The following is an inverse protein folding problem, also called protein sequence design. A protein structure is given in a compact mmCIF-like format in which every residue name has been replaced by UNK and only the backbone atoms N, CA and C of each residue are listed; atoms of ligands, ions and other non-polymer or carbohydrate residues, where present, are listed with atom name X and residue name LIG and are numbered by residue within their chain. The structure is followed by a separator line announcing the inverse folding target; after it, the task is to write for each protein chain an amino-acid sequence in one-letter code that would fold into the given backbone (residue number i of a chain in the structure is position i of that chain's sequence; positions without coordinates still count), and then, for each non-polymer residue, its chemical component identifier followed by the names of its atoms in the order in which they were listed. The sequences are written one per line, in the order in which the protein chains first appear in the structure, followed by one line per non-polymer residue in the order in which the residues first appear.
data_IF_788421370346
#
_entry.id   IF_788421370346
#
_cell.length_a   1.000
_cell.length_b   1.000
_cell.length_c   1.000
_cell.angle_alpha   90.00
_cell.angle_beta   90.00
_cell.angle_gamma   90.00
#
_symmetry.space_group_name_H-M   'P 1'
#
loop_
_entity.id
_entity.type
_entity.pdbx_description
1 polymer ?
#
# COMPACT_ATOMS: atom_id res chain seq x y z
N UNK A 1 -26.36 -16.43 -13.23
CA UNK A 1 -25.03 -16.41 -12.66
C UNK A 1 -24.01 -16.60 -14.17
N UNK A 2 -22.71 -16.22 -13.25
CA UNK A 2 -21.68 -16.02 -14.51
C UNK A 2 -20.43 -16.29 -13.95
N UNK A 3 -19.38 -16.91 -14.21
CA UNK A 3 -18.08 -17.72 -13.83
C UNK A 3 -17.31 -16.43 -14.21
N UNK A 4 -16.51 -16.07 -12.95
CA UNK A 4 -15.44 -14.81 -13.13
C UNK A 4 -14.57 -15.17 -12.38
N UNK A 5 -13.06 -14.80 -13.21
CA UNK A 5 -12.33 -15.18 -13.08
C UNK A 5 -11.40 -13.70 -12.81
N UNK A 6 -10.97 -14.05 -11.66
CA UNK A 6 -10.41 -12.57 -10.59
C UNK A 6 -8.63 -12.94 -10.83
N UNK A 7 -8.03 -11.92 -11.63
CA UNK A 7 -6.31 -12.38 -11.11
C UNK A 7 -5.61 -11.20 -10.90
N UNK A 8 -4.98 -11.48 -9.97
CA UNK A 8 -3.57 -10.74 -9.31
C UNK A 8 -2.62 -10.45 -10.13
N UNK A 9 -2.28 -8.92 -10.63
CA UNK A 9 -1.36 -9.11 -11.60
C UNK A 9 0.10 -8.62 -10.72
N UNK A 10 -0.03 -8.54 -8.96
CA UNK A 10 0.91 -8.42 -8.71
C UNK A 10 2.31 -9.54 -8.44
N UNK A 11 3.37 -8.92 -8.49
CA UNK A 11 5.19 -9.89 -8.37
C UNK A 11 5.78 -9.32 -7.08
N UNK A 12 5.54 -8.47 -6.57
CA UNK A 12 6.08 -7.53 -6.08
C UNK A 12 5.79 -8.54 -3.95
N UNK A 13 7.61 -8.74 -4.13
CA UNK A 13 8.21 -9.34 -2.73
C UNK A 13 8.64 -8.71 -1.80
N UNK A 14 8.47 -7.51 -2.08
CA UNK A 14 9.29 -6.06 -1.40
C UNK A 14 8.48 -5.19 -0.85
N UNK A 15 8.70 -5.33 0.55
CA UNK A 15 10.04 -5.77 1.31
C UNK A 15 9.25 -7.11 2.29
N UNK A 16 7.85 -7.14 1.51
CA UNK A 16 7.10 -8.43 2.06
C UNK A 16 5.78 -8.63 1.17
N UNK A 17 5.70 -9.82 0.37
CA UNK A 17 4.34 -10.16 -0.39
C UNK A 17 3.27 -9.72 0.41
N UNK A 18 2.55 -9.23 -0.34
CA UNK A 18 0.92 -8.43 -0.04
C UNK A 18 0.13 -9.26 -0.57
N UNK A 19 -1.32 -9.95 0.14
CA UNK A 19 -2.35 -10.43 -0.09
C UNK A 19 -3.09 -9.46 -1.09
N UNK A 20 -3.66 -10.04 -2.00
CA UNK A 20 -4.48 -8.51 -3.00
C UNK A 20 -5.98 -8.83 -2.36
N UNK A 21 -5.77 -7.43 -1.33
CA UNK A 21 -7.06 -7.24 -0.64
C UNK A 21 -8.39 -6.76 -1.61
N UNK A 22 -7.41 -5.98 -2.19
CA UNK A 22 -9.07 -5.05 -3.19
C UNK A 22 -9.14 -6.28 -4.06
N UNK A 23 -9.11 -6.86 -4.39
CA UNK A 23 -9.66 -8.49 -5.51
C UNK A 23 -10.14 -9.03 -4.56
N UNK A 24 -9.58 -9.30 -3.30
CA UNK A 24 -10.59 -10.25 -2.24
C UNK A 24 -11.94 -9.56 -1.94
N UNK A 25 -12.03 -8.40 -2.05
CA UNK A 25 -13.23 -7.35 -1.96
C UNK A 25 -14.33 -7.33 -3.05
N UNK A 26 -13.35 -7.38 -4.70
CA UNK A 26 -14.58 -7.52 -5.41
C UNK A 26 -14.88 -8.84 -5.67
N UNK A 27 -14.03 -10.18 -5.30
CA UNK A 27 -14.62 -11.83 -5.44
C UNK A 27 -15.61 -11.54 -4.29
N UNK A 28 -15.68 -10.64 -3.12
CA UNK A 28 -16.95 -11.49 -2.01
C UNK A 28 -18.07 -10.55 -2.79
N UNK A 29 -17.79 -9.28 -3.29
CA UNK A 29 -19.01 -8.40 -4.39
C UNK A 29 -19.81 -8.87 -5.34
N UNK A 30 -19.05 -9.91 -5.86
CA UNK A 30 -19.46 -10.80 -6.95
C UNK A 30 -20.26 -11.94 -6.61
N UNK A 31 -19.70 -12.88 -5.49
CA UNK A 31 -20.20 -13.66 -4.55
C UNK A 31 -21.87 -12.88 -4.62
N UNK A 32 -21.37 -12.18 -3.69
CA UNK A 32 -22.79 -11.59 -3.14
C UNK A 32 -23.80 -11.58 -3.92
N UNK A 33 -23.73 -11.29 -5.74
CA UNK A 33 -24.93 -10.53 -6.54
C UNK A 33 -24.68 -12.08 -7.34
N UNK A 34 -24.65 -13.21 -7.13
CA UNK A 34 -24.77 -14.30 -7.57
C UNK A 34 -24.32 -14.80 -8.62
N UNK A 35 -22.91 -14.57 -8.79
CA UNK A 35 -21.37 -15.02 -9.57
C UNK A 35 -21.07 -16.03 -8.87
N UNK A 36 -20.54 -17.07 -9.61
CA UNK A 36 -19.18 -18.09 -9.22
C UNK A 36 -17.79 -17.41 -9.43
N UNK A 37 -17.27 -17.44 -8.54
CA UNK A 37 -15.77 -16.67 -8.36
C UNK A 37 -14.64 -16.84 -7.92
N UNK A 38 -13.95 -17.23 -9.29
CA UNK A 38 -12.40 -18.26 -9.24
C UNK A 38 -11.25 -16.82 -9.17
N UNK A 39 -10.68 -16.86 -8.20
CA UNK A 39 -9.62 -15.79 -7.87
C UNK A 39 -8.33 -16.66 -8.09
N UNK A 40 -7.58 -16.17 -8.58
CA UNK A 40 -5.82 -16.27 -9.41
C UNK A 40 -5.08 -15.59 -8.88
N UNK A 41 -4.02 -15.68 -7.85
CA UNK A 41 -2.85 -14.85 -7.84
C UNK A 41 -1.44 -15.21 -8.24
N UNK A 42 -0.88 -14.57 -8.82
CA UNK A 42 -0.05 -14.80 -9.97
C UNK A 42 1.52 -14.88 -9.30
N UNK A 43 1.52 -14.41 -8.37
CA UNK A 43 2.82 -14.19 -7.34
C UNK A 43 2.53 -15.18 -6.56
N UNK A 44 1.54 -15.54 -6.26
CA UNK A 44 1.59 -17.25 -5.11
C UNK A 44 1.51 -18.59 -5.79
N UNK A 45 0.85 -18.34 -7.38
CA UNK A 45 1.37 -19.72 -8.49
C UNK A 45 2.60 -19.86 -8.82
N UNK A 46 4.08 -18.59 -8.52
CA UNK A 46 5.08 -18.35 -8.99
C UNK A 46 5.09 -18.09 -10.26
N UNK A 47 4.33 -16.94 -10.70
CA UNK A 47 4.40 -15.78 -11.33
C UNK A 47 4.25 -17.10 -13.04
N UNK A 48 3.94 -18.30 -12.78
CA UNK A 48 3.31 -18.60 -14.35
C UNK A 48 1.86 -18.69 -15.09
N UNK A 49 2.79 -18.52 -16.01
CA UNK A 49 1.36 -17.83 -17.33
C UNK A 49 0.76 -19.64 -17.63
N UNK A 50 1.90 -20.49 -17.55
CA UNK A 50 0.92 -22.31 -17.93
C UNK A 50 -0.10 -22.67 -16.77
N UNK A 51 0.41 -22.12 -15.55
CA UNK A 51 -0.69 -22.44 -14.44
C UNK A 51 -1.82 -21.38 -14.93
N UNK A 52 -1.86 -20.15 -15.21
CA UNK A 52 -2.83 -19.42 -15.34
C UNK A 52 -3.54 -20.21 -16.81
N UNK A 53 -3.32 -20.25 -17.86
CA UNK A 53 -3.25 -20.72 -19.18
C UNK A 53 -4.36 -21.97 -18.11
N UNK A 54 -4.11 -22.85 -17.79
CA UNK A 54 -4.75 -23.67 -17.23
C UNK A 54 -5.77 -23.33 -16.45
N UNK A 55 -5.90 -22.20 -15.43
CA UNK A 55 -6.87 -22.31 -14.78
C UNK A 55 -8.15 -21.15 -15.93
N UNK A 56 -7.40 -20.68 -17.03
CA UNK A 56 -8.24 -20.34 -17.97
C UNK A 56 -9.44 -21.15 -18.83
N UNK A 57 -8.97 -22.25 -18.89
CA UNK A 57 -9.29 -23.43 -19.18
C UNK A 57 -9.92 -24.54 -18.43
N UNK A 58 -9.60 -24.12 -17.43
CA UNK A 58 -10.38 -24.89 -16.16
C UNK A 58 -12.18 -24.19 -15.90
N UNK A 59 -11.75 -22.83 -15.79
CA UNK A 59 -12.81 -22.37 -15.44
C UNK A 59 -13.88 -21.89 -16.29
N UNK A 60 -13.04 -21.61 -17.55
CA UNK A 60 -13.53 -21.22 -19.08
C UNK A 60 -14.77 -19.91 -18.77
N UNK A 61 -13.96 -18.66 -18.06
CA UNK A 61 -15.29 -17.87 -17.85
C UNK A 61 -15.73 -17.23 -18.89
N UNK A 62 -16.44 -16.44 -17.86
CA UNK A 62 -17.64 -15.53 -18.64
C UNK A 62 -16.97 -14.34 -18.88
N UNK A 63 -16.36 -13.88 -17.56
CA UNK A 63 -15.48 -12.57 -17.56
C UNK A 63 -14.06 -12.60 -16.56
N UNK A 64 -13.15 -11.82 -17.39
CA UNK A 64 -11.97 -11.91 -16.59
C UNK A 64 -11.67 -10.85 -15.76
N UNK A 65 -11.47 -10.17 -14.69
CA UNK A 65 -10.86 -9.29 -14.33
C UNK A 65 -9.52 -9.12 -13.14
N UNK A 66 -8.66 -8.13 -13.80
CA UNK A 66 -7.63 -7.90 -14.24
C UNK A 66 -6.79 -7.38 -12.74
N UNK A 67 -6.94 -7.37 -11.45
CA UNK A 67 -6.00 -6.19 -10.57
C UNK A 67 -4.41 -5.44 -10.63
N UNK A 68 -4.77 -4.60 -10.90
CA UNK A 68 -2.95 -3.91 -10.99
C UNK A 68 -2.71 -3.00 -9.97
N UNK A 69 -2.17 -3.41 -9.03
CA UNK A 69 -2.09 -2.58 -7.23
C UNK A 69 -1.10 -1.42 -7.53
N UNK A 70 0.42 -2.13 -8.31
CA UNK A 70 1.92 -1.26 -8.38
C UNK A 70 2.06 -0.62 -9.98
N UNK A 71 2.20 0.57 -9.96
CA UNK A 71 2.95 0.88 -11.29
C UNK A 71 4.32 0.46 -11.07
N UNK A 72 5.35 0.70 -10.01
CA UNK A 72 6.30 0.79 -10.22
C UNK A 72 6.73 0.76 -8.47
N UNK A 73 8.08 0.47 -8.14
CA UNK A 73 8.54 0.15 -6.67
C UNK A 73 8.58 1.01 -6.30
N UNK A 74 8.72 2.29 -6.52
CA UNK A 74 9.05 3.90 -6.17
C UNK A 74 10.33 4.08 -5.65
N UNK A 75 11.57 3.21 -5.89
CA UNK A 75 12.55 3.74 -5.60
C UNK A 75 13.29 4.16 -6.95
N UNK A 76 14.18 5.57 -6.54
CA UNK A 76 14.60 6.31 -7.22
C UNK A 76 15.96 5.33 -8.04
N UNK A 77 17.05 5.08 -6.76
CA UNK A 77 17.89 4.12 -7.05
C UNK A 77 17.83 2.91 -8.14
N UNK A 78 16.95 2.69 -7.90
CA UNK A 78 16.76 0.70 -9.00
C UNK A 78 15.33 0.80 -9.14
N UNK A 79 15.11 1.98 -9.83
CA UNK A 79 13.73 2.05 -10.64
C UNK A 79 12.90 1.11 -10.86
N UNK A 80 12.44 0.13 -11.25
CA UNK A 80 11.06 -0.81 -11.71
C UNK A 80 9.85 0.00 -12.35
N UNK A 81 9.36 -0.80 -13.23
CA UNK A 81 7.94 -0.08 -13.28
C UNK A 81 7.30 -1.71 -13.86
N UNK A 82 5.87 -1.93 -13.48
CA UNK A 82 5.31 -3.11 -13.27
C UNK A 82 3.92 -3.14 -14.47
N UNK A 83 3.58 -1.82 -15.59
CA UNK A 83 2.87 -2.25 -16.20
C UNK A 83 2.66 -3.28 -17.52
N UNK A 84 3.85 -3.49 -17.91
CA UNK A 84 4.58 -4.68 -18.40
C UNK A 84 3.70 -6.37 -18.02
N UNK A 85 3.57 -6.27 -17.31
CA UNK A 85 3.03 -7.55 -16.56
C UNK A 85 1.73 -7.55 -16.99
N UNK A 86 0.85 -6.78 -16.34
CA UNK A 86 -0.52 -6.61 -16.44
C UNK A 86 -0.96 -6.51 -18.36
N UNK A 87 0.09 -5.49 -19.04
CA UNK A 87 -0.21 -6.06 -20.54
C UNK A 87 0.37 -7.52 -20.77
N UNK A 88 0.69 -8.49 -20.41
CA UNK A 88 1.10 -9.62 -20.85
C UNK A 88 -0.30 -10.77 -19.96
N UNK A 89 -0.51 -10.36 -18.49
CA UNK A 89 -1.50 -10.85 -18.56
C UNK A 89 -2.82 -10.77 -19.24
N UNK A 90 -3.01 -9.64 -19.67
CA UNK A 90 -4.63 -9.53 -20.71
C UNK A 90 -3.88 -10.43 -22.12
N UNK A 91 -2.42 -10.33 -22.42
CA UNK A 91 -2.34 -11.16 -23.66
C UNK A 91 -2.76 -12.59 -23.58
N UNK A 92 -2.09 -13.38 -22.50
CA UNK A 92 -2.70 -14.70 -21.89
C UNK A 92 -3.84 -14.74 -21.85
N UNK A 93 -4.71 -13.93 -21.33
CA UNK A 93 -6.10 -14.29 -21.03
C UNK A 93 -6.65 -14.12 -22.75
N UNK A 94 -6.64 -13.85 -23.83
CA UNK A 94 -6.82 -13.27 -24.89
C UNK A 94 -6.26 -14.69 -26.07
N UNK A 95 -5.13 -15.26 -25.56
CA UNK A 95 -4.54 -16.55 -26.24
C UNK A 95 -5.70 -17.82 -25.70
N UNK A 96 -5.97 -17.59 -24.46
CA UNK A 96 -6.98 -18.79 -23.47
C UNK A 96 -8.24 -18.48 -23.70
N UNK A 97 -9.24 -17.45 -24.34
CA UNK A 97 -10.30 -17.50 -24.16
C UNK A 97 -11.06 -15.92 -24.88
N UNK A 98 -11.97 -16.03 -25.05
CA UNK A 98 -12.67 -14.67 -25.57
C UNK A 98 -13.46 -13.87 -24.49
N UNK A 99 -13.28 -14.30 -23.28
CA UNK A 99 -13.81 -13.60 -22.18
C UNK A 99 -13.81 -11.51 -22.42
N UNK A 100 -14.68 -11.03 -21.85
CA UNK A 100 -14.48 -9.84 -21.57
C UNK A 100 -13.20 -9.60 -20.59
N UNK A 101 -12.24 -8.50 -20.86
CA UNK A 101 -11.43 -8.54 -19.73
C UNK A 101 -11.58 -7.26 -19.32
N UNK A 102 -11.84 -6.62 -17.54
CA UNK A 102 -12.53 -5.91 -16.91
C UNK A 102 -11.06 -5.37 -16.41
N UNK A 103 -10.23 -4.27 -16.04
CA UNK A 103 -8.93 -4.15 -15.33
C UNK A 103 -9.46 -3.24 -14.09
N UNK A 104 -8.72 -3.08 -13.05
CA UNK A 104 -8.80 -2.21 -12.24
C UNK A 104 -7.84 -2.31 -10.67
N UNK A 105 -8.07 -1.54 -10.12
CA UNK A 105 -6.95 -1.59 -8.79
C UNK A 105 -6.83 -0.05 -8.82
N UNK A 106 -5.48 0.21 -7.71
CA UNK A 106 -5.36 1.65 -7.03
C UNK A 106 -3.55 2.00 -8.06
N UNK A 107 -3.44 1.29 -9.30
CA UNK A 107 -2.04 1.74 -9.90
C UNK A 107 -3.32 1.93 -10.74
N UNK A 108 -4.42 1.47 -11.35
CA UNK A 108 -4.85 1.48 -12.61
C UNK A 108 -5.82 2.83 -12.44
N UNK A 109 -6.02 2.71 -11.14
CA UNK A 109 -6.90 4.21 -10.82
C UNK A 109 -5.94 5.39 -11.02
N UNK A 110 -4.37 5.25 -10.61
CA UNK A 110 -3.75 6.36 -11.27
C UNK A 110 -3.63 7.04 -12.07
N UNK A 111 -3.62 6.18 -13.31
CA UNK A 111 -3.31 5.93 -15.03
C UNK A 111 -4.36 5.75 -15.74
N UNK A 112 -5.82 5.65 -15.35
CA UNK A 112 -6.45 4.40 -16.22
C UNK A 112 -6.74 4.60 -17.66
N UNK A 113 -6.44 6.07 -18.10
CA UNK A 113 -6.79 6.22 -19.54
C UNK A 113 -5.57 5.40 -20.40
N UNK A 114 -4.66 5.83 -19.89
CA UNK A 114 -3.06 5.55 -20.36
C UNK A 114 -3.22 3.48 -20.20
N UNK A 115 -3.53 3.25 -18.97
CA UNK A 115 -3.22 1.95 -18.84
C UNK A 115 -4.23 0.98 -19.52
N UNK A 116 -5.51 1.60 -19.33
CA UNK A 116 -6.73 0.75 -20.19
C UNK A 116 -6.22 0.96 -21.96
N UNK A 117 -5.45 1.66 -22.23
CA UNK A 117 -5.18 1.58 -23.45
C UNK A 117 -3.60 0.88 -23.59
N UNK A 118 -2.50 1.03 -23.11
CA UNK A 118 -1.28 -0.19 -22.91
C UNK A 118 -1.75 -1.19 -22.89
N UNK A 119 -2.82 -1.96 -22.07
CA UNK A 119 -3.00 -3.07 -21.39
C UNK A 119 -3.62 -4.00 -22.84
N UNK A 120 -4.68 -3.03 -23.38
CA UNK A 120 -5.64 -3.11 -24.63
C UNK A 120 -6.96 -3.94 -23.72
N UNK A 121 -7.13 -4.00 -22.30
CA UNK A 121 -8.20 -4.48 -21.59
C UNK A 121 -9.59 -3.79 -22.30
N UNK A 122 -10.62 -4.81 -22.01
CA UNK A 122 -11.89 -4.14 -22.74
C UNK A 122 -12.56 -2.72 -22.12
N UNK A 123 -12.56 -2.85 -20.45
CA UNK A 123 -13.75 -2.09 -19.73
C UNK A 123 -12.41 -1.96 -18.45
N UNK A 124 -12.64 -0.83 -18.53
CA UNK A 124 -11.37 -0.33 -16.44
C UNK A 124 -12.52 0.05 -15.85
N UNK A 125 -12.28 -0.28 -14.32
CA UNK A 125 -13.26 0.36 -13.10
C UNK A 125 -11.91 1.77 -12.70
N UNK A 126 -12.43 2.27 -12.18
CA UNK A 126 -11.49 3.63 -11.69
C UNK A 126 -12.10 4.06 -9.96
N UNK A 127 -11.61 3.38 -8.72
CA UNK A 127 -11.72 3.79 -7.26
C UNK A 127 -12.22 2.52 -6.83
N UNK A 128 -13.28 2.33 -6.61
CA UNK A 128 -13.85 1.56 -5.52
C UNK A 128 -14.97 1.03 -6.62
N UNK A 129 -14.48 -0.31 -6.92
CA UNK A 129 -14.98 -1.66 -8.15
C UNK A 129 -16.13 -2.28 -7.24
N UNK A 130 -16.51 -2.19 -6.13
CA UNK A 130 -17.54 -3.28 -5.59
C UNK A 130 -18.96 -2.89 -6.18
N UNK A 131 -19.40 -2.03 -6.59
CA UNK A 131 -20.32 -2.01 -7.14
C UNK A 131 -20.28 -1.78 -8.51
N UNK A 132 -19.53 -0.94 -9.34
CA UNK A 132 -19.07 -0.94 -10.47
C UNK A 132 -19.46 -1.78 -11.51
N UNK A 133 -17.87 -3.13 -11.29
CA UNK A 133 -17.84 -4.53 -12.06
C UNK A 133 -19.24 -5.50 -11.88
N UNK A 134 -19.63 -5.45 -10.63
CA UNK A 134 -21.36 -6.08 -10.61
C UNK A 134 -22.19 -5.34 -11.87
N UNK A 135 -22.34 -4.10 -11.56
CA UNK A 135 -23.35 -3.40 -12.84
C UNK A 135 -22.67 -3.31 -14.08
N UNK A 136 -21.51 -3.32 -14.23
CA UNK A 136 -20.77 -3.68 -15.72
C UNK A 136 -21.26 -4.95 -16.26
N UNK A 137 -20.97 -5.64 -15.49
CA UNK A 137 -20.95 -8.01 -15.74
C UNK A 137 -22.95 -7.77 -16.01
N UNK A 138 -23.61 -7.62 -15.07
CA UNK A 138 -24.90 -7.33 -15.44
C UNK A 138 -25.01 -6.91 -16.81
N UNK A 139 -24.77 -5.46 -16.92
CA UNK A 139 -25.16 -4.60 -18.18
C UNK A 139 -24.46 -5.11 -19.72
N UNK A 140 -23.50 -5.90 -19.63
CA UNK A 140 -22.54 -6.87 -20.94
C UNK A 140 -23.82 -7.96 -21.19
N UNK A 141 -24.11 -8.52 -19.34
CA UNK A 141 -24.64 -9.92 -19.78
C UNK A 141 -26.08 -9.81 -20.44
N UNK A 142 -26.87 -8.66 -20.19
CA UNK A 142 -27.93 -8.19 -20.83
C UNK A 142 -27.68 -7.71 -22.69
N UNK A 143 -26.53 -7.34 -23.16
CA UNK A 143 -26.61 -7.22 -24.09
C UNK A 143 -26.18 -5.32 -24.50
N UNK A 144 -26.23 -4.82 -23.42
CA UNK A 144 -25.89 -3.33 -23.20
C UNK A 144 -24.30 -3.34 -23.72
N UNK A 145 -24.19 -1.58 -24.05
CA UNK A 145 -22.76 -1.14 -24.53
C UNK A 145 -22.76 -0.51 -23.54
N UNK A 146 -22.18 -0.75 -21.98
CA UNK A 146 -21.53 0.87 -21.19
C UNK A 146 -20.12 1.11 -21.41
N UNK A 147 -20.05 1.97 -21.10
CA UNK A 147 -18.62 3.01 -21.25
C UNK A 147 -17.67 2.04 -21.05
N UNK A 148 -16.31 2.28 -21.75
CA UNK A 148 -15.08 1.10 -21.57
C UNK A 148 -14.26 1.59 -20.31
N UNK A 149 -14.40 2.96 -19.88
CA UNK A 149 -13.94 3.50 -18.10
C UNK A 149 -14.92 3.99 -17.86
N UNK A 150 -15.28 3.03 -16.33
CA UNK A 150 -16.16 3.49 -15.08
C UNK A 150 -15.73 4.26 -14.17
N UNK A 151 -16.31 5.23 -13.76
CA UNK A 151 -15.62 6.01 -11.98
C UNK A 151 -16.68 6.19 -11.44
N UNK A 152 -16.86 6.07 -10.31
CA UNK A 152 -17.75 5.98 -9.14
C UNK A 152 -18.30 7.61 -8.97
N UNK A 153 -19.15 8.15 -9.07
CA UNK A 153 -19.38 9.88 -8.68
C UNK A 153 -20.11 10.00 -7.63
N UNK A 154 -20.20 8.69 -6.25
CA UNK A 154 -20.08 8.61 -4.80
C UNK A 154 -19.35 7.53 -4.72
N UNK A 155 -18.51 7.48 -3.51
CA UNK A 155 -17.73 7.02 -2.65
C UNK A 155 -18.55 5.99 -1.52
N UNK A 156 -18.38 4.82 -1.20
CA UNK A 156 -19.34 4.39 -0.51
C UNK A 156 -19.09 4.45 1.00
N UNK A 157 -19.77 4.60 1.75
CA UNK A 157 -20.24 5.09 3.19
C UNK A 157 -19.87 3.89 3.79
N UNK A 158 -18.54 4.16 4.89
CA UNK A 158 -17.45 2.73 5.52
C UNK A 158 -18.45 1.68 6.13
N UNK A 159 -19.67 1.89 6.48
CA UNK A 159 -20.68 0.77 6.59
C UNK A 159 -21.29 -0.12 5.68
N UNK A 160 -20.82 0.30 4.62
CA UNK A 160 -20.94 -0.09 3.09
C UNK A 160 -19.70 -1.18 2.86
N UNK A 161 -18.43 -0.73 2.79
CA UNK A 161 -17.16 -1.48 3.30
C UNK A 161 -17.73 -3.29 2.98
N UNK A 162 -17.42 -3.83 2.20
CA UNK A 162 -17.47 -5.36 1.58
C UNK A 162 -16.23 -6.07 2.60
N UNK A 163 -16.82 -7.26 3.55
CA UNK A 163 -15.70 -8.37 3.99
C UNK A 163 -15.34 -9.22 2.76
N UNK A 164 -13.78 -9.07 3.06
CA UNK A 164 -12.58 -10.22 2.14
C UNK A 164 -13.12 -11.26 1.80
N UNK A 165 -13.44 -11.62 0.45
CA UNK A 165 -13.58 -13.27 0.71
C UNK A 165 -11.66 -14.05 0.01
N UNK A 166 -11.32 -14.52 1.15
CA UNK A 166 -10.45 -14.47 1.19
C UNK A 166 -9.56 -16.39 0.19
N UNK A 167 -8.88 -15.82 -0.51
CA UNK A 167 -8.41 -17.40 -0.68
C UNK A 167 -8.08 -18.08 -0.21
N UNK A 168 -7.81 -19.70 0.67
CA UNK A 168 -7.57 -20.22 1.37
C UNK A 168 -6.08 -20.75 0.53
N UNK A 169 -6.33 -21.22 -1.08
CA UNK A 169 -4.97 -21.35 -1.90
C UNK A 169 -3.83 -20.01 -1.38
N UNK A 170 -4.19 -18.61 -1.63
CA UNK A 170 -3.15 -17.84 -1.73
C UNK A 170 -2.75 -17.52 -0.55
N UNK A 171 -3.90 -17.74 0.82
CA UNK A 171 -3.24 -17.28 1.91
C UNK A 171 -2.05 -18.15 2.51
N UNK A 172 -2.09 -19.46 1.92
CA UNK A 172 -1.20 -20.26 2.46
C UNK A 172 0.38 -19.79 1.94
N UNK A 173 0.84 -19.07 1.04
CA UNK A 173 1.60 -18.15 0.30
C UNK A 173 2.28 -17.11 1.49
N UNK A 174 0.99 -16.14 1.35
CA UNK A 174 1.22 -14.91 2.20
C UNK A 174 1.61 -15.42 3.74
N UNK A 175 1.02 -16.67 4.41
CA UNK A 175 1.43 -16.54 5.75
C UNK A 175 2.47 -17.54 5.69
N UNK A 176 3.10 -18.29 4.69
CA UNK A 176 4.88 -19.03 4.80
C UNK A 176 5.35 -17.69 4.39
N UNK A 177 5.41 -16.89 3.52
CA UNK A 177 6.27 -15.80 3.34
C UNK A 177 6.50 -14.73 4.04
N UNK A 178 5.23 -13.91 4.51
CA UNK A 178 5.17 -12.67 5.42
C UNK A 178 5.22 -13.21 6.68
N UNK A 179 3.95 -14.17 7.01
CA UNK A 179 3.60 -14.54 8.78
C UNK A 179 2.66 -13.17 8.99
N UNK A 180 2.13 -12.58 7.65
CA UNK A 180 0.90 -11.77 7.55
C UNK A 180 -0.28 -11.53 6.86
N UNK A 181 -1.31 -11.42 7.30
CA UNK A 181 -2.53 -10.94 5.87
C UNK A 181 -2.84 -9.84 6.13
N UNK A 182 -3.72 -8.99 5.47
CA UNK A 182 -3.81 -7.66 5.48
C UNK A 182 -5.33 -7.27 5.91
N UNK A 183 -6.02 -5.84 6.48
CA UNK A 183 -6.94 -5.51 6.32
C UNK A 183 -7.18 -4.22 6.65
N UNK A 184 -8.21 -3.58 6.00
CA UNK A 184 -8.81 -2.28 5.93
C UNK A 184 -9.82 -2.30 6.69
N UNK A 185 -9.42 -0.73 7.82
CA UNK A 185 -10.44 -0.62 8.95
C UNK A 185 -11.45 0.91 8.25
N UNK A 186 -10.71 1.80 7.61
CA UNK A 186 -11.09 2.52 6.62
C UNK A 186 -10.52 2.96 5.98
N UNK A 187 -11.36 4.29 4.76
CA UNK A 187 -10.94 4.64 3.42
C UNK A 187 -10.97 6.03 3.40
N UNK A 188 -9.90 6.54 2.49
CA UNK A 188 -9.81 8.37 2.73
C UNK A 188 -8.57 8.70 3.47
N UNK A 189 -8.74 10.19 2.96
CA UNK A 189 -7.16 11.05 3.70
C UNK A 189 -7.54 12.51 3.74
N UNK A 190 -7.71 13.08 4.85
CA UNK A 190 -8.02 14.24 4.44
C UNK A 190 -6.34 15.32 4.50
N UNK A 191 -5.21 14.78 4.35
CA UNK A 191 -4.13 15.76 4.63
C UNK A 191 -4.02 15.65 3.29
N UNK A 192 -3.27 17.15 2.48
CA UNK A 192 -2.79 17.58 1.48
C UNK A 192 -1.16 17.55 1.10
N UNK A 193 -1.00 16.53 1.28
CA UNK A 193 0.34 15.85 1.25
C UNK A 193 0.70 15.60 -0.06
N UNK A 194 1.75 16.75 -0.80
CA UNK A 194 1.82 17.10 -2.50
C UNK A 194 2.29 15.68 -3.53
N UNK A 195 2.62 14.74 -3.13
CA UNK A 195 2.72 13.74 -3.53
C UNK A 195 1.72 12.69 -3.39
N UNK A 196 1.03 12.31 -2.75
CA UNK A 196 0.42 11.49 -2.46
C UNK A 196 -1.06 10.91 -3.02
N UNK A 197 -1.15 9.46 -3.11
CA UNK A 197 -2.10 9.33 -4.42
C UNK A 197 -3.76 9.45 -3.98
N UNK A 198 -3.39 8.98 -2.08
CA UNK A 198 -4.75 8.45 -1.70
C UNK A 198 -5.90 9.77 -1.65
N UNK A 199 -5.90 10.91 -1.79
CA UNK A 199 -7.04 11.64 -1.57
C UNK A 199 -7.89 11.07 -3.12
N UNK A 200 -7.17 11.06 -4.08
CA UNK A 200 -7.80 10.38 -5.43
C UNK A 200 -7.79 8.98 -5.39
N UNK A 201 -7.48 8.38 -4.70
CA UNK A 201 -7.75 6.95 -4.64
C UNK A 201 -8.71 6.52 -3.75
N UNK A 202 -9.34 7.17 -2.69
CA UNK A 202 -9.93 6.86 -1.62
C UNK A 202 -10.84 7.67 -0.98
N UNK A 203 -10.35 9.22 -1.49
CA UNK A 203 -11.04 10.17 -1.15
C UNK A 203 -10.59 10.89 -0.15
N UNK A 204 -10.98 12.48 -0.04
CA UNK A 204 -10.49 13.30 0.97
C UNK A 204 -11.08 13.20 2.49
N UNK A 205 -12.33 12.58 2.77
CA UNK A 205 -12.67 12.26 4.24
C UNK A 205 -12.44 10.84 4.57
N UNK A 206 -12.40 10.48 5.50
CA UNK A 206 -12.48 9.23 6.18
C UNK A 206 -13.59 8.66 6.25
N UNK A 207 -13.92 7.57 6.08
CA UNK A 207 -15.49 6.48 5.74
C UNK A 207 -14.89 5.34 6.70
N UNK A 208 -15.44 5.11 8.13
CA UNK A 208 -14.91 4.20 8.87
C UNK A 208 -15.77 2.92 8.54
N UNK A 209 -15.58 1.83 9.18
CA UNK A 209 -15.89 0.74 8.82
C UNK A 209 -16.80 0.63 10.99
N UNK A 210 -17.13 -0.11 10.98
CA UNK A 210 -17.88 -0.40 12.51
C UNK A 210 -16.87 -1.03 12.54
N UNK A 211 -16.09 -0.72 14.04
CA UNK A 211 -15.27 -1.65 15.17
C UNK A 211 -15.94 -3.21 14.76
N UNK A 212 -17.05 -3.40 15.44
CA UNK A 212 -17.74 -4.82 14.96
C UNK A 212 -17.39 -5.50 14.18
N UNK A 213 -17.56 -4.96 13.05
CA UNK A 213 -17.14 -5.48 11.15
C UNK A 213 -15.88 -5.81 11.21
N UNK A 214 -14.54 -4.88 11.81
CA UNK A 214 -13.72 -4.97 11.53
C UNK A 214 -12.61 -6.25 12.56
N UNK A 215 -13.74 -6.50 13.76
CA UNK A 215 -13.48 -7.53 14.76
C UNK A 215 -13.73 -8.75 13.76
N UNK A 216 -14.98 -9.28 13.44
CA UNK A 216 -15.41 -10.20 12.65
C UNK A 216 -14.80 -10.79 11.89
N UNK A 217 -14.06 -9.56 10.90
CA UNK A 217 -13.14 -10.47 9.54
C UNK A 217 -11.64 -10.63 10.18
N UNK A 218 -11.63 -10.28 11.40
CA UNK A 218 -10.30 -10.67 12.19
C UNK A 218 -10.30 -12.10 13.18
N UNK A 219 -11.43 -12.25 13.18
CA UNK A 219 -11.88 -13.31 14.08
C UNK A 219 -12.36 -14.87 13.10
N UNK A 220 -12.95 -14.45 11.76
CA UNK A 220 -13.15 -15.36 10.72
C UNK A 220 -11.82 -15.67 10.19
N UNK A 221 -10.79 -14.77 10.03
CA UNK A 221 -9.43 -14.96 9.20
C UNK A 221 -8.76 -15.84 10.20
N UNK A 222 -8.73 -15.39 11.41
CA UNK A 222 -8.60 -16.76 12.15
C UNK A 222 -8.83 -18.14 12.59
N UNK A 223 -10.05 -17.77 12.41
CA UNK A 223 -10.90 -19.14 12.71
C UNK A 223 -10.86 -19.89 11.22
N UNK A 224 -10.84 -19.27 9.91
CA UNK A 224 -10.99 -20.16 8.93
C UNK A 224 -9.62 -20.39 8.57
N UNK A 225 -8.66 -19.94 8.40
CA UNK A 225 -7.00 -19.60 7.91
C UNK A 225 -6.08 -19.68 9.12
N UNK A 226 -6.45 -19.69 10.11
CA UNK A 226 -5.41 -19.77 11.27
C UNK A 226 -4.37 -18.74 11.40
N UNK A 227 -5.29 -17.37 10.89
CA UNK A 227 -3.94 -16.06 10.85
C UNK A 227 -3.66 -15.52 12.26
N UNK A 228 -3.18 -15.30 12.34
CA UNK A 228 -2.11 -14.62 13.98
C UNK A 228 -1.72 -13.36 13.77
N UNK A 229 -1.20 -12.84 12.82
CA UNK A 229 -0.51 -11.94 12.27
C UNK A 229 -1.16 -10.89 11.62
N UNK A 230 -1.83 -9.74 11.75
CA UNK A 230 -2.32 -9.14 10.69
C UNK A 230 -1.69 -6.86 10.28
N UNK A 231 -1.64 -6.52 8.98
CA UNK A 231 -1.57 -5.05 8.63
C UNK A 231 -2.23 -4.29 8.40
N UNK A 232 -2.36 -3.41 9.26
CA UNK A 232 -3.87 -2.51 8.62
C UNK A 232 -3.60 -1.56 7.43
N UNK A 233 -4.32 -1.86 6.17
CA UNK A 233 -3.69 -1.00 5.47
C UNK A 233 -4.50 0.34 4.91
N UNK A 234 -4.86 1.04 5.72
CA UNK A 234 -5.33 1.52 5.77
C UNK A 234 -3.82 3.43 5.35
N UNK A 235 -5.13 4.24 4.65
CA UNK A 235 -4.39 5.82 4.25
C UNK A 235 -3.30 5.86 5.56
N UNK A 236 -3.97 5.79 6.99
CA UNK A 236 -3.47 6.40 7.76
C UNK A 236 -4.03 5.49 9.22
N UNK A 237 -3.64 4.59 9.90
CA UNK A 237 -4.36 4.59 10.76
C UNK A 237 -5.01 5.28 11.59
N UNK A 238 -4.21 6.45 12.59
CA UNK A 238 -4.82 7.27 13.30
C UNK A 238 -5.17 8.59 12.87
N UNK A 239 -6.30 8.67 13.08
CA UNK A 239 -7.15 10.06 13.03
C UNK A 239 -7.32 10.63 13.97
N UNK A 240 -7.09 11.79 14.02
CA UNK A 240 -7.52 13.35 14.91
C UNK A 240 -8.16 13.30 16.06
N UNK A 241 -9.11 12.42 15.32
CA UNK A 241 -10.64 12.33 16.28
C UNK A 241 -10.71 11.13 17.03
N UNK A 242 -9.78 10.37 16.98
CA UNK A 242 -9.29 9.34 18.04
C UNK A 242 -10.56 7.77 17.42
N UNK A 243 -10.96 7.78 16.42
CA UNK A 243 -11.42 6.49 15.79
C UNK A 243 -11.14 5.13 15.81
N UNK A 244 -9.54 5.30 15.62
CA UNK A 244 -8.82 3.86 15.34
C UNK A 244 -8.48 3.37 16.78
N UNK A 245 -9.03 4.14 18.09
CA UNK A 245 -8.99 3.68 19.39
C UNK A 245 -9.64 2.87 19.45
N UNK A 246 -11.39 2.82 18.79
CA UNK A 246 -12.49 2.19 19.46
C UNK A 246 -12.03 0.61 18.53
N UNK A 247 -11.50 0.75 17.53
CA UNK A 247 -10.82 -0.43 16.89
C UNK A 247 -10.16 -1.37 17.99
N UNK A 248 -8.98 -0.86 18.63
CA UNK A 248 -8.30 -0.74 19.72
C UNK A 248 -9.26 -2.11 20.84
N UNK A 249 -10.01 -0.89 21.39
CA UNK A 249 -11.11 -0.97 22.11
C UNK A 249 -11.73 -2.76 21.76
N UNK A 250 -11.98 -2.65 20.58
CA UNK A 250 -13.05 -3.95 20.35
C UNK A 250 -12.38 -5.18 20.25
N UNK A 251 -10.78 -4.85 19.57
CA UNK A 251 -9.94 -6.45 19.74
C UNK A 251 -9.97 -6.74 21.44
N UNK A 252 -9.80 -5.61 22.40
CA UNK A 252 -9.31 -5.74 23.84
C UNK A 252 -11.15 -6.84 24.51
N UNK A 253 -12.22 -5.76 23.86
CA UNK A 253 -13.44 -6.48 24.70
C UNK A 253 -13.81 -7.63 24.24
N UNK A 254 -13.31 -8.61 23.11
CA UNK A 254 -13.81 -9.75 22.57
C UNK A 254 -12.60 -10.53 22.90
N UNK A 255 -11.48 -9.91 23.53
CA UNK A 255 -10.16 -11.32 24.15
C UNK A 255 -9.38 -11.72 22.93
N UNK A 256 -10.14 -10.64 21.47
CA UNK A 256 -8.80 -11.43 20.30
C UNK A 256 -7.69 -11.42 20.51
N UNK A 257 -6.81 -12.61 20.87
CA UNK A 257 -5.50 -12.99 20.62
C UNK A 257 -4.65 -12.96 19.55
N UNK A 258 -4.57 -11.84 18.71
CA UNK A 258 -3.93 -11.61 17.41
C UNK A 258 -2.94 -10.55 17.69
N UNK A 259 -1.88 -10.59 16.76
CA UNK A 259 -0.87 -9.50 16.45
C UNK A 259 -1.26 -8.53 15.45
N UNK A 260 -0.88 -6.80 15.72
CA UNK A 260 -0.80 -6.63 14.56
C UNK A 260 -0.30 -5.31 13.79
N UNK A 261 -0.09 -4.64 13.32
CA UNK A 261 0.59 -3.63 12.81
C UNK A 261 0.39 -2.25 12.05
N UNK A 262 0.70 -1.23 11.68
CA UNK A 262 -0.18 -0.30 10.87
C UNK A 262 0.51 0.92 10.52
N UNK A 263 0.55 2.00 9.64
CA UNK A 263 1.05 2.92 9.17
C UNK A 263 0.35 3.92 10.14
N UNK A 264 1.39 4.84 10.66
CA UNK A 264 0.77 5.93 12.06
C UNK A 264 1.46 7.06 11.03
N UNK A 265 0.41 8.24 11.41
CA UNK A 265 1.48 9.64 11.37
C UNK A 265 1.61 10.05 12.26
N UNK A 266 2.74 10.87 12.44
CA UNK A 266 3.38 11.35 14.02
C UNK A 266 2.24 12.16 15.02
N UNK A 267 1.77 12.93 14.58
CA UNK A 267 0.96 14.12 15.16
C UNK A 267 0.28 13.63 16.07
N UNK A 268 0.21 13.81 17.46
CA UNK A 268 -1.04 13.65 18.07
C UNK A 268 -0.88 12.15 18.84
N UNK A 269 0.62 11.69 18.80
CA UNK A 269 -0.20 9.96 19.31
C UNK A 269 1.30 10.24 20.46
N UNK A 270 0.32 10.39 21.99
CA UNK A 270 1.25 9.97 23.38
C UNK A 270 1.07 8.70 23.73
N UNK A 271 2.28 8.70 25.06
CA UNK A 271 2.12 7.22 25.49
C UNK A 271 0.93 6.42 26.00
N UNK A 272 -0.21 6.89 26.14
CA UNK A 272 -1.82 6.29 26.49
C UNK A 272 -2.31 6.06 24.77
N UNK A 273 -2.22 6.15 24.10
CA UNK A 273 -2.25 5.89 22.72
C UNK A 273 -1.82 4.96 22.48
N UNK A 274 -0.71 4.68 22.57
CA UNK A 274 0.36 3.17 22.23
C UNK A 274 -0.09 2.13 22.94
N UNK A 275 0.05 2.43 24.59
CA UNK A 275 -0.08 1.43 25.70
C UNK A 275 -1.80 0.89 25.43
N UNK A 276 -2.69 1.67 24.72
CA UNK A 276 -3.94 0.88 24.56
C UNK A 276 -3.39 0.13 23.40
N UNK A 277 -3.17 0.53 21.89
CA UNK A 277 -2.65 0.37 21.38
C UNK A 277 -2.23 -1.69 21.25
N UNK A 278 -1.04 -1.47 22.02
CA UNK A 278 -0.48 -2.11 22.48
C UNK A 278 -1.09 -2.88 23.23
N UNK A 279 -2.17 -2.96 24.11
CA UNK A 279 -2.78 -3.60 24.75
C UNK A 279 -3.58 -5.09 23.78
N UNK A 280 -4.34 -4.18 22.95
CA UNK A 280 -4.81 -4.89 21.59
C UNK A 280 -4.07 -5.73 20.70
N UNK A 281 -2.55 -5.84 20.60
CA UNK A 281 -1.87 -6.49 19.95
C UNK A 281 -1.29 -5.99 18.95
N UNK A 282 -1.13 -4.44 18.94
CA UNK A 282 0.32 -3.49 18.77
C UNK A 282 1.38 -4.29 19.18
N UNK A 283 1.91 -4.47 17.88
CA UNK A 283 3.56 -5.13 17.83
C UNK A 283 4.96 -4.35 17.50
N UNK A 284 3.91 -3.49 16.43
CA UNK A 284 5.30 -2.82 15.62
C UNK A 284 4.60 -2.16 14.54
N UNK A 285 5.07 -0.72 14.53
CA UNK A 285 4.47 0.47 13.52
C UNK A 285 5.43 1.33 12.45
N UNK A 286 4.74 1.54 11.47
CA UNK A 286 6.02 2.11 10.68
C UNK A 286 5.01 3.84 10.75
N UNK A 287 6.26 4.41 10.92
CA UNK A 287 5.80 5.78 10.94
C UNK A 287 6.00 7.02 9.62
N UNK A 288 5.04 7.41 9.08
CA UNK A 288 5.04 8.22 7.95
C UNK A 288 5.47 9.57 8.18
N UNK A 289 7.12 9.45 8.69
CA UNK A 289 7.55 10.79 8.98
C UNK A 289 8.16 11.80 8.14
N UNK A 290 8.23 11.11 6.85
CA UNK A 290 8.17 11.38 5.35
C UNK A 290 9.56 12.61 4.89
N UNK A 291 9.74 13.42 5.94
CA UNK A 291 10.39 14.19 6.25
C UNK A 291 11.54 14.46 7.19
N UNK A 292 12.52 14.59 7.25
CA UNK A 292 13.89 14.73 8.56
C UNK A 292 13.93 16.56 9.04
N UNK A 293 13.67 17.32 8.17
CA UNK A 293 13.50 18.81 8.22
C UNK A 293 12.38 19.24 8.30
N UNK A 294 11.97 20.37 9.16
CA UNK A 294 11.20 20.97 8.88
C UNK A 294 10.25 21.98 7.73
N UNK A 295 11.48 22.17 7.11
CA UNK A 295 11.67 23.23 6.06
C UNK A 295 11.13 21.74 4.76
N UNK A 296 11.61 20.63 4.94
CA UNK A 296 11.21 19.62 4.02
C UNK A 296 9.49 19.14 3.97
N UNK A 297 9.08 19.25 5.67
CA UNK A 297 8.04 19.11 6.33
C UNK A 297 6.84 19.93 5.37
N UNK A 298 7.52 20.96 5.46
CA UNK A 298 6.52 21.97 5.01
C UNK A 298 5.79 21.75 3.59
N UNK A 299 7.30 22.13 2.72
CA UNK A 299 7.25 21.80 1.47
C UNK A 299 6.08 20.82 0.82
N UNK A 300 6.38 19.53 1.66
CA UNK A 300 5.60 18.63 1.19
C UNK A 300 4.33 18.48 1.97
N UNK A 301 3.76 19.51 2.57
CA UNK A 301 2.43 19.94 2.75
C UNK A 301 2.15 19.29 4.32
N UNK A 302 3.14 18.76 4.92
CA UNK A 302 3.00 18.09 5.80
C UNK A 302 2.40 19.28 6.88
N UNK A 303 1.49 18.42 8.32
CA UNK A 303 0.59 19.49 9.21
C UNK A 303 1.38 18.91 10.06
N UNK A 304 2.56 18.58 10.60
CA UNK A 304 3.88 18.48 11.47
C UNK A 304 5.01 18.58 11.66
N UNK A 305 5.53 18.53 12.32
CA UNK A 305 6.84 19.34 12.68
C UNK A 305 7.93 17.60 12.88
N UNK A 306 8.86 18.00 12.72
CA UNK A 306 10.01 17.19 13.43
C UNK A 306 9.60 16.71 14.91
N UNK A 307 9.62 18.04 15.63
CA UNK A 307 8.81 17.86 17.00
C UNK A 307 7.52 16.23 17.24
N UNK A 308 7.13 16.44 16.48
CA UNK A 308 5.92 15.71 16.97
C UNK A 308 6.52 13.89 16.60
N UNK A 309 7.03 14.13 15.46
CA UNK A 309 8.12 12.21 14.86
C UNK A 309 8.80 12.26 16.49
N UNK A 310 9.37 13.31 17.06
CA UNK A 310 10.49 12.60 18.39
C UNK A 310 9.53 12.77 19.45
N UNK A 311 8.40 13.06 19.69
CA UNK A 311 7.18 12.91 20.41
C UNK A 311 6.67 11.19 20.67
N UNK A 312 5.82 10.95 19.16
CA UNK A 312 5.69 9.39 18.89
C UNK A 312 6.94 8.60 19.11
N UNK A 313 8.19 8.72 19.35
CA UNK A 313 9.33 8.22 19.02
C UNK A 313 9.77 7.94 20.81
N UNK A 314 9.63 8.82 21.15
CA UNK A 314 9.60 8.71 23.20
C UNK A 314 8.58 8.28 23.68
N UNK A 315 6.83 8.31 23.27
CA UNK A 315 6.05 7.47 23.65
C UNK A 315 6.37 5.97 22.84
N UNK A 316 6.32 5.48 21.65
CA UNK A 316 7.44 4.02 21.50
C UNK A 316 8.21 3.49 21.84
N UNK A 317 9.47 3.95 22.46
CA UNK A 317 10.32 3.69 23.33
C UNK A 317 10.03 3.60 24.83
N UNK A 318 9.18 4.46 25.48
CA UNK A 318 8.62 3.99 27.02
C UNK A 318 7.59 2.99 26.80
N UNK A 319 6.93 2.55 25.55
CA UNK A 319 6.67 1.54 25.94
C UNK A 319 6.57 0.04 25.20
N UNK A 320 8.04 0.43 25.01
CA UNK A 320 9.08 -0.73 23.97
C UNK A 320 8.21 -1.08 23.02
N UNK A 321 7.80 -0.29 21.94
CA UNK A 321 6.83 -0.57 21.02
C UNK A 321 8.16 -0.53 19.22
N UNK A 322 8.46 -1.52 18.97
CA UNK A 322 9.34 -1.31 17.93
C UNK A 322 8.72 -0.69 17.03
N UNK A 323 9.51 0.68 16.01
CA UNK A 323 8.84 1.64 15.66
C UNK A 323 9.88 1.59 13.51
N UNK A 324 9.66 1.89 12.36
CA UNK A 324 10.63 2.64 12.01
C UNK A 324 9.77 3.83 11.16
N UNK A 325 10.97 4.53 11.06
CA UNK A 325 10.35 5.74 10.47
C UNK A 325 10.86 6.01 9.22
N UNK A 326 9.98 6.22 7.84
CA UNK A 326 10.45 6.31 6.39
C UNK A 326 10.54 7.79 6.47
N UNK A 327 11.59 8.24 5.57
CA UNK A 327 11.80 9.37 5.31
C UNK A 327 12.27 9.60 3.84
N UNK A 328 12.21 10.76 3.55
CA UNK A 328 12.46 11.39 2.04
C UNK A 328 13.33 11.97 1.50
N UNK A 329 14.48 12.62 1.03
CA UNK A 329 14.86 13.18 0.95
C UNK A 329 15.08 13.34 -0.59
N UNK A 330 15.74 15.04 -0.99
CA UNK A 330 15.38 15.26 -2.54
C UNK A 330 14.04 16.19 -2.70
N UNK A 331 13.08 16.68 -1.72
CA UNK A 331 11.86 17.32 -1.64
C UNK A 331 11.77 18.91 -2.05
N UNK A 332 11.12 19.45 -2.83
CA UNK A 332 10.97 20.47 -3.04
C UNK A 332 11.22 21.47 -2.40
N UNK A 333 12.47 22.44 -2.72
CA UNK A 333 12.92 23.55 -2.16
C UNK A 333 14.19 22.67 -1.02
N UNK A 334 14.30 21.70 -0.64
CA UNK A 334 15.70 20.79 -0.55
C UNK A 334 17.15 21.24 -0.65
N UNK A 335 17.71 21.80 0.03
CA UNK A 335 19.05 21.98 0.08
C UNK A 335 20.14 21.31 0.71
N UNK A 336 21.36 21.58 0.57
CA UNK A 336 22.56 20.92 1.01
C UNK A 336 22.36 20.67 2.69
N UNK A 337 22.29 21.83 2.80
CA UNK A 337 21.91 22.47 4.85
C UNK A 337 20.50 22.29 5.44
N UNK A 338 19.48 21.84 4.66
CA UNK A 338 18.40 20.83 5.02
C UNK A 338 18.76 19.48 5.17
N UNK A 339 19.32 18.96 4.09
CA UNK A 339 19.76 17.39 4.01
C UNK A 339 20.45 17.40 5.88
N UNK A 340 21.43 17.97 5.43
CA UNK A 340 22.82 18.40 7.16
C UNK A 340 21.44 18.55 8.47
N UNK A 341 20.86 19.87 8.62
CA UNK A 341 19.73 19.41 9.48
C UNK A 341 18.63 17.79 9.76
N UNK A 342 18.37 17.63 8.64
CA UNK A 342 17.51 16.61 8.36
C UNK A 342 17.82 14.92 9.08
N UNK A 343 19.53 15.18 8.62
CA UNK A 343 20.53 13.77 9.02
C UNK A 343 20.71 14.12 11.16
N UNK A 344 21.07 15.59 11.40
CA UNK A 344 20.95 15.43 12.30
C UNK A 344 20.35 15.50 13.31
N UNK A 345 18.79 15.53 13.17
CA UNK A 345 17.71 15.23 13.44
C UNK A 345 16.99 13.93 13.65
N UNK A 346 17.36 13.00 12.56
CA UNK A 346 17.38 11.24 12.12
C UNK A 346 18.42 10.81 13.62
N UNK A 347 19.35 11.18 14.01
CA UNK A 347 20.55 11.45 14.94
C UNK A 347 19.46 11.25 16.75
N UNK A 348 18.47 12.34 16.61
CA UNK A 348 17.82 12.60 17.83
C UNK A 348 16.68 11.29 18.11
N UNK A 349 16.14 9.78 16.67
CA UNK A 349 15.51 9.42 17.27
C UNK A 349 15.79 8.05 18.39
N UNK A 350 15.57 7.26 18.90
CA UNK A 350 16.07 6.41 19.77
C UNK A 350 15.44 5.50 19.30
N UNK A 351 15.90 3.92 19.37
CA UNK A 351 15.78 2.27 19.12
C UNK A 351 14.38 2.46 18.44
N UNK A 352 14.95 3.26 17.34
CA UNK A 352 14.04 3.10 16.04
C UNK A 352 14.63 2.72 14.64
N UNK A 353 14.13 2.23 14.01
CA UNK A 353 14.49 1.88 12.80
C UNK A 353 14.19 3.20 11.81
N UNK A 354 15.30 3.77 10.71
CA UNK A 354 15.20 4.72 9.55
C UNK A 354 15.28 4.24 8.34
N UNK A 355 14.15 4.60 7.58
CA UNK A 355 14.17 4.04 6.26
C UNK A 355 14.57 5.60 5.64
N UNK A 356 15.89 5.97 4.81
CA UNK A 356 16.35 7.03 4.08
C UNK A 356 15.42 6.35 2.53
N UNK A 357 14.93 7.07 1.66
CA UNK A 357 14.79 7.26 0.09
C UNK A 357 15.11 8.32 -0.16
N UNK A 358 15.80 8.18 -1.78
CA UNK A 358 16.54 9.67 -3.08
C UNK A 358 15.17 9.79 -3.42
N UNK A 359 14.50 10.86 -3.78
CA UNK A 359 13.88 11.36 -4.46
C UNK A 359 11.86 10.82 -4.28
N UNK A 360 11.54 11.65 -4.91
CA UNK A 360 9.77 11.18 -4.77
C UNK A 360 9.16 11.09 -5.99
N UNK A 361 8.38 9.74 -5.75
CA UNK A 361 7.77 9.10 -7.04
C UNK A 361 6.77 10.62 -7.61
N UNK A 362 6.88 10.93 -8.76
CA UNK A 362 5.88 11.89 -8.84
C UNK A 362 4.55 11.10 -9.78
N UNK A 363 3.16 11.40 -9.17
CA UNK A 363 2.41 10.88 -9.77
C UNK A 363 1.14 11.76 -10.50
N UNK A 364 0.50 11.42 -11.24
CA UNK A 364 -0.71 12.12 -12.10
C UNK A 364 -1.40 12.89 -10.66
N UNK A 365 -2.02 14.28 -11.18
CA UNK A 365 -3.18 14.78 -10.48
C UNK A 365 -2.91 15.09 -9.04
N UNK A 366 -1.11 15.37 -8.63
CA UNK A 366 -0.26 15.28 -7.78
C UNK A 366 0.25 16.90 -7.40
N UNK A 367 0.18 17.45 -6.53
CA UNK A 367 0.70 19.21 -6.28
C UNK A 367 2.38 19.09 -7.07
N UNK A 368 2.82 17.44 -6.28
CA UNK A 368 4.16 17.49 -6.83
C UNK A 368 4.70 17.65 -8.18
N UNK A 369 3.67 16.75 -8.89
CA UNK A 369 3.81 17.04 -10.37
C UNK A 369 3.91 18.63 -10.99
N UNK A 370 3.02 19.70 -10.72
CA UNK A 370 2.63 21.14 -10.74
C UNK A 370 4.72 21.50 -10.34
N UNK A 371 5.10 21.15 -9.02
CA UNK A 371 6.65 21.60 -9.02
C UNK A 371 7.55 20.85 -10.06
N UNK A 372 7.65 19.83 -10.37
CA UNK A 372 8.43 18.94 -11.55
C UNK A 372 8.09 19.86 -12.14
N UNK A 373 7.14 20.11 -12.94
CA UNK A 373 6.96 20.66 -14.83
C UNK A 373 7.37 22.30 -14.22
N UNK A 374 7.23 23.33 -13.08
CA UNK A 374 7.46 24.28 -12.91
C UNK A 374 9.45 24.38 -12.92
N UNK A 375 9.85 23.18 -12.18
CA UNK A 375 11.50 23.83 -11.83
C UNK A 375 11.93 22.72 -13.22
N UNK A 376 11.31 22.34 -14.04
CA UNK A 376 11.65 22.08 -15.44
C UNK A 376 12.24 20.54 -15.10
N UNK A 377 11.79 19.51 -14.06
CA UNK A 377 12.38 18.33 -14.30
C UNK A 377 11.42 17.32 -14.98
N UNK A 378 10.28 17.35 -15.62
CA UNK A 378 9.22 17.19 -16.62
C UNK A 378 7.99 17.76 -17.36
N UNK A 379 8.31 17.42 -18.59
CA UNK A 379 7.45 17.92 -19.62
C UNK A 379 6.06 18.84 -19.38
N UNK A 380 5.46 19.51 -19.74
CA UNK A 380 3.98 19.16 -19.25
C UNK A 380 3.15 18.06 -20.01
N UNK A 381 2.60 17.39 -19.48
CA UNK A 381 1.64 15.78 -20.14
C UNK A 381 2.63 15.14 -20.68
N UNK A 382 3.93 14.74 -19.86
CA UNK A 382 4.47 13.60 -20.29
C UNK A 382 3.92 12.54 -19.64
N UNK A 383 3.81 11.31 -20.30
CA UNK A 383 3.89 10.29 -19.84
C UNK A 383 4.27 9.71 -18.32
N UNK A 384 3.63 9.82 -17.10
CA UNK A 384 3.97 8.63 -15.85
C UNK A 384 3.74 7.72 -15.92
N UNK A 385 3.64 6.70 -16.66
CA UNK A 385 3.46 5.23 -16.63
C UNK A 385 4.97 4.79 -16.33
N UNK A 386 5.98 4.77 -16.87
CA UNK A 386 7.24 4.72 -16.21
C UNK A 386 7.50 5.35 -15.45
N UNK A 387 8.79 5.33 -14.32
CA UNK A 387 8.43 5.70 -12.93
C UNK A 387 9.62 7.14 -13.41
N UNK A 388 9.16 8.25 -12.80
CA UNK A 388 9.70 9.74 -12.86
C UNK A 388 9.65 9.83 -11.39
N UNK A 389 11.02 10.30 -10.74
CA UNK A 389 11.15 11.16 -9.37
C UNK A 389 11.63 12.96 -9.36
N UNK A 390 10.86 13.22 -8.77
CA UNK A 390 11.43 14.56 -8.21
C UNK A 390 12.80 15.14 -7.38
N UNK A 391 13.80 15.06 -7.16
CA UNK A 391 14.48 15.77 -7.19
C UNK A 391 14.88 17.05 -7.05
N UNK A 392 15.46 17.97 -5.90
CA UNK A 392 15.16 19.18 -5.62
C UNK A 392 16.62 19.88 -6.81
N UNK A 393 16.30 20.18 -7.90
CA UNK A 393 17.28 21.13 -8.15
C UNK A 393 18.15 22.06 -7.32
N UNK A 394 17.90 22.28 -6.06
CA UNK A 394 18.68 22.98 -4.97
C UNK A 394 19.62 22.08 -4.29
N UNK A 395 19.58 20.54 -4.60
CA UNK A 395 20.73 19.81 -4.22
C UNK A 395 21.50 18.81 -5.14
N UNK A 396 22.94 18.74 -4.81
CA UNK A 396 23.18 17.82 -5.21
C UNK A 396 23.16 16.38 -5.32
N UNK A 397 22.97 15.70 -5.86
CA UNK A 397 22.02 14.07 -5.54
C UNK A 397 23.02 13.41 -5.29
N UNK A 398 24.16 13.31 -5.87
CA UNK A 398 25.38 12.91 -5.76
C UNK A 398 25.63 12.95 -4.28
N UNK A 399 25.84 14.11 -4.06
CA UNK A 399 26.48 14.75 -2.78
C UNK A 399 25.26 14.41 -1.51
N UNK A 400 23.67 14.78 -1.58
CA UNK A 400 22.95 13.94 -0.86
C UNK A 400 22.96 12.79 -0.21
N UNK A 401 23.25 11.68 -1.54
CA UNK A 401 23.19 10.38 -1.02
C UNK A 401 24.48 10.13 -0.31
N UNK A 402 26.05 10.65 -0.44
CA UNK A 402 26.89 10.21 -0.32
C UNK A 402 26.61 10.93 1.82
N UNK A 403 26.31 12.08 1.79
CA UNK A 403 25.92 12.40 3.42
C UNK A 403 25.14 11.66 4.29
N UNK A 404 24.12 11.10 3.26
CA UNK A 404 23.26 9.91 4.01
C UNK A 404 23.89 8.77 4.49
N UNK A 405 24.65 8.32 3.37
CA UNK A 405 25.57 6.90 3.42
C UNK A 405 26.04 7.40 4.16
N UNK A 406 26.80 8.57 4.23
CA UNK A 406 28.34 8.53 5.51
C UNK A 406 27.48 8.64 6.75
N UNK A 407 26.38 9.14 6.73
CA UNK A 407 25.58 8.98 8.18
C UNK A 407 24.80 7.60 8.71
N UNK A 408 24.25 6.99 7.57
CA UNK A 408 24.15 5.95 8.07
C UNK A 408 25.26 4.87 8.20
N UNK A 409 26.44 4.96 7.80
CA UNK A 409 27.47 3.95 7.68
C UNK A 409 27.59 3.64 9.67
N UNK A 410 27.70 2.15 9.32
CA UNK A 410 28.24 0.86 10.67
C UNK A 410 26.64 1.13 11.40
N UNK A 411 25.26 1.80 11.24
CA UNK A 411 24.29 1.19 11.90
C UNK A 411 23.53 0.64 10.97
N UNK A 412 23.20 -0.41 12.27
CA UNK A 412 22.30 -1.55 11.60
C UNK A 412 20.27 -1.22 11.54
N UNK A 413 20.51 0.10 12.01
CA UNK A 413 19.18 0.60 12.57
C UNK A 413 18.88 1.85 11.49
N UNK A 414 19.79 2.24 10.91
CA UNK A 414 19.74 2.94 9.55
C UNK A 414 19.92 2.37 8.35
N UNK A 415 18.82 2.58 7.48
CA UNK A 415 18.85 2.02 5.93
C UNK A 415 19.06 2.83 4.77
N UNK A 416 19.82 2.93 3.79
CA UNK A 416 19.53 3.20 2.47
C UNK A 416 21.37 2.99 1.95
N UNK A 417 21.17 2.12 0.64
CA UNK A 417 19.97 3.11 -0.13
C UNK A 417 18.63 1.15 0.37
N UNK A 418 17.47 1.90 0.20
CA UNK A 418 16.60 0.97 0.33
C UNK A 418 16.70 -0.55 0.32
N UNK A 419 17.43 -1.03 -1.24
CA UNK A 419 18.08 -2.46 -1.18
C UNK A 419 18.37 -3.47 -0.16
N UNK A 420 19.32 -2.11 0.30
CA UNK A 420 19.96 -2.67 2.02
C UNK A 420 18.74 -3.11 2.82
N UNK A 421 18.04 -2.93 3.06
CA UNK A 421 17.16 -3.42 3.96
C UNK A 421 16.82 -4.65 3.01
N UNK A 422 16.63 -4.69 2.06
CA UNK A 422 16.15 -6.16 1.41
C UNK A 422 16.69 -7.33 1.39
N UNK A 423 18.48 -6.46 1.29
CA UNK A 423 19.38 -7.82 1.56
C UNK A 423 19.27 -8.51 3.09
N UNK A 424 18.96 -7.84 4.08
CA UNK A 424 19.12 -7.95 5.58
C UNK A 424 17.91 -8.79 5.97
N UNK A 425 16.31 -8.16 5.14
CA UNK A 425 15.58 -9.09 5.27
C UNK A 425 15.51 -10.89 4.75
N UNK A 426 16.26 -10.53 3.35
CA UNK A 426 16.41 -11.74 2.51
C UNK A 426 17.27 -12.84 3.38
N UNK A 427 18.32 -12.44 3.80
CA UNK A 427 19.04 -13.23 4.88
C UNK A 427 18.53 -13.63 6.02
N UNK A 428 17.38 -12.98 6.70
CA UNK A 428 16.59 -13.44 7.76
C UNK A 428 15.78 -14.26 7.34
N UNK A 429 14.87 -14.30 6.59
CA UNK A 429 13.80 -15.52 6.09
C UNK A 429 14.27 -16.36 5.41
N UNK A 430 16.06 -16.62 5.44
CA UNK A 430 16.45 -17.84 5.14
C UNK A 430 16.96 -18.54 6.38
N UNK A 431 17.01 -17.91 7.46
CA UNK A 431 17.15 -17.96 8.74
C UNK A 431 15.40 -18.48 9.43
N UNK A 432 14.55 -18.78 8.64
CA UNK A 432 12.83 -18.51 9.07
C UNK A 432 12.21 -17.76 9.30
N UNK A 433 12.88 -16.54 9.62
CA UNK A 433 12.32 -15.19 10.14
C UNK A 433 10.74 -14.93 9.03
N UNK A 434 9.81 -14.46 10.10
CA UNK A 434 8.84 -13.53 9.53
C UNK A 434 8.47 -12.48 9.90
N UNK A 435 7.70 -11.80 9.62
CA UNK A 435 7.56 -10.30 9.94
C UNK A 435 8.32 -9.17 9.71
N UNK A 436 8.21 -8.07 10.41
CA UNK A 436 8.39 -6.94 9.74
C UNK A 436 10.41 -6.66 10.19
N UNK A 437 10.76 -5.92 9.57
CA UNK A 437 12.44 -6.36 9.96
C UNK A 437 13.02 -5.76 11.41
N UNK A 438 12.23 -4.45 11.58
CA UNK A 438 12.22 -3.25 12.39
C UNK A 438 12.36 -4.30 14.11
N UNK A 439 11.10 -5.36 14.33
CA UNK A 439 10.52 -6.17 15.63
C UNK A 439 12.30 -6.84 15.87
N UNK A 440 12.43 -7.05 15.49
CA UNK A 440 14.04 -7.89 15.54
C UNK A 440 15.50 -7.01 15.55
N UNK A 441 15.68 -5.83 14.70
CA UNK A 441 17.05 -4.84 14.66
C UNK A 441 16.61 -3.80 15.77
N UNK A 442 15.58 -3.65 16.47
CA UNK A 442 15.64 -2.88 17.52
C UNK A 442 15.74 -3.95 18.80
N UNK A 443 16.48 -3.51 19.88
CA UNK A 443 16.89 -4.00 20.87
C UNK A 443 16.41 -3.35 21.71
N UNK A 444 15.14 -3.69 22.98
CA UNK A 444 15.37 -2.92 24.49
C UNK A 444 16.45 -3.45 25.42
N UNK A 445 16.42 -2.67 26.18
CA UNK A 445 17.42 -3.37 27.23
C UNK A 445 16.31 -3.75 28.48
#
# INVERSE_FOLDING_TARGET
MKRILLVSSNVTTEPYPVYPLGLAVIAAALAAAGHETHQFDFLACGESEELLAARIAEVAPDFVCLSVRNLDNCDSLSATGYPGIARRLVELVREGCRAPVIIGGAAFSILPEELLSYTGADYGIVGEGERLVCELIRDLSQGKTPPRLLRSEALLPGDRFGSPLYSKRSIGFYLEKSGMLNLQTKRGCPHGCIYCSYPALEGERYRFREPGAVADDLERAKAEHGVESFFFTDSVFNDKEGHYLAIAEEIIRRGLSLRWCCYLRPEGLGRPEIALMKRAGLYAAELGTDAASDTTLRSLGKGFSFADALEVNRACVAERLPCAHFVMFGGPGETVETVAEGLANLERLEHTVVFAFSGIRILPGTPLLACAVRDGLVAQGASLRDPVYYLSPGVDVQLMNEMIEASFRNRRDRVFPPAEGQKRLAVMQRFGYRGLLWDTLIKYP
#
